data_IF_073582343812
#
_entry.id   IF_073582343812
#
_cell.length_a   1.000
_cell.length_b   1.000
_cell.length_c   1.000
_cell.angle_alpha   90.00
_cell.angle_beta   90.00
_cell.angle_gamma   90.00
#
_symmetry.space_group_name_H-M   'P 1'
#
loop_
_entity.id
_entity.type
_entity.pdbx_description
1 polymer ?
#
# COMPACT_ATOMS: atom_id res chain seq x y z
N UNK A 1 2.17 2.13 7.89
CA UNK A 1 1.22 2.80 8.71
C UNK A 1 1.12 2.41 10.31
N UNK A 2 1.80 3.37 10.56
CA UNK A 2 2.75 3.06 11.95
C UNK A 2 2.59 3.94 12.88
N UNK A 3 3.33 5.23 12.72
CA UNK A 3 3.39 5.92 14.03
C UNK A 3 2.09 7.02 13.78
N UNK A 4 1.68 7.73 12.75
CA UNK A 4 0.77 8.65 12.81
C UNK A 4 -1.00 7.73 13.39
N UNK A 5 -0.91 6.13 12.46
CA UNK A 5 -2.31 5.63 12.80
C UNK A 5 -2.21 5.25 14.36
N UNK A 6 -1.02 4.98 14.86
CA UNK A 6 -1.29 4.62 16.24
C UNK A 6 -1.36 6.21 16.92
N UNK A 7 -1.55 7.23 16.60
CA UNK A 7 -1.67 8.64 17.21
C UNK A 7 -0.31 9.19 17.94
N UNK A 8 0.74 8.79 17.07
CA UNK A 8 2.25 9.26 17.22
C UNK A 8 2.63 8.68 17.75
N UNK A 9 2.68 7.41 18.44
CA UNK A 9 3.19 6.44 18.80
C UNK A 9 4.51 5.61 17.93
N UNK A 10 5.77 5.52 18.35
CA UNK A 10 6.45 4.98 17.60
C UNK A 10 6.46 3.57 17.98
N UNK A 11 6.73 3.31 19.07
CA UNK A 11 7.01 1.85 19.32
C UNK A 11 5.67 0.58 18.55
N UNK A 12 6.15 0.00 18.35
CA UNK A 12 4.54 -1.55 18.29
C UNK A 12 3.97 -1.21 19.33
N UNK A 13 2.66 -1.41 19.41
CA UNK A 13 2.07 -2.09 20.66
C UNK A 13 2.34 -3.59 21.05
N UNK A 14 1.96 -3.99 21.76
CA UNK A 14 1.65 -5.68 22.11
C UNK A 14 0.86 -6.60 20.46
N UNK A 15 1.67 -7.74 20.33
CA UNK A 15 1.21 -8.13 19.18
C UNK A 15 0.69 -7.10 17.95
N UNK A 16 1.41 -5.98 17.75
CA UNK A 16 1.45 -5.39 16.35
C UNK A 16 2.79 -6.04 15.83
N UNK A 17 2.41 -6.52 14.80
CA UNK A 17 3.10 -6.67 13.65
C UNK A 17 3.54 -5.68 12.56
N UNK A 18 4.28 -5.19 12.06
CA UNK A 18 4.44 -4.26 11.02
C UNK A 18 4.91 -5.18 9.92
N UNK A 19 4.80 -4.61 8.39
CA UNK A 19 5.58 -4.87 6.79
C UNK A 19 5.39 -3.84 6.16
N UNK A 20 6.27 -3.71 5.77
CA UNK A 20 7.08 -2.66 5.24
C UNK A 20 7.46 -2.92 3.45
N UNK A 21 6.73 -3.10 2.70
CA UNK A 21 7.06 -3.12 0.89
C UNK A 21 7.63 -2.17 0.43
N UNK A 22 9.27 -1.82 0.31
CA UNK A 22 9.93 -0.77 -0.84
C UNK A 22 8.98 0.08 -1.68
N UNK A 23 8.93 1.06 -1.52
CA UNK A 23 8.41 1.96 -2.62
C UNK A 23 9.43 1.60 -4.17
N UNK A 24 8.84 1.80 -5.17
CA UNK A 24 10.08 1.94 -6.43
C UNK A 24 10.90 3.00 -6.18
N UNK A 25 12.07 2.79 -6.85
CA UNK A 25 13.18 3.64 -6.36
C UNK A 25 13.58 3.58 -7.93
N UNK A 26 13.44 3.07 -9.13
CA UNK A 26 14.27 3.11 -10.14
C UNK A 26 13.68 3.97 -11.10
N UNK A 27 12.58 4.44 -10.59
CA UNK A 27 12.10 5.75 -11.25
C UNK A 27 12.03 6.84 -10.76
N UNK A 28 12.46 8.45 -11.50
CA UNK A 28 12.17 9.42 -10.41
C UNK A 28 11.02 9.83 -9.88
N UNK A 29 9.91 9.61 -10.49
CA UNK A 29 8.73 10.27 -10.27
C UNK A 29 7.50 9.03 -10.38
N UNK A 30 6.69 8.86 -9.18
CA UNK A 30 5.69 7.87 -9.56
C UNK A 30 4.75 7.74 -10.71
N UNK A 31 5.17 8.60 -11.23
CA UNK A 31 3.99 8.79 -12.90
C UNK A 31 4.86 7.78 -14.00
N UNK A 32 5.84 7.36 -13.53
CA UNK A 32 6.70 7.01 -14.63
C UNK A 32 6.32 5.14 -14.22
N UNK A 33 5.67 4.87 -12.89
CA UNK A 33 5.81 3.76 -12.54
C UNK A 33 3.94 3.75 -11.75
N UNK A 34 3.24 3.82 -12.06
CA UNK A 34 1.82 3.95 -11.46
C UNK A 34 1.39 3.12 -10.52
N UNK A 35 1.71 1.46 -10.70
CA UNK A 35 1.29 0.78 -10.15
C UNK A 35 2.12 0.50 -8.62
N UNK A 36 3.48 1.48 -8.66
CA UNK A 36 3.92 1.65 -7.50
C UNK A 36 4.29 -0.34 -6.81
N UNK A 37 4.01 -0.22 -5.94
CA UNK A 37 4.41 -1.31 -5.19
C UNK A 37 2.89 -2.16 -4.83
N UNK A 38 1.65 -1.52 -5.42
CA UNK A 38 0.31 -1.92 -4.72
C UNK A 38 0.23 -3.63 -5.11
N UNK A 39 0.60 -4.29 -6.14
CA UNK A 39 0.44 -5.94 -6.18
C UNK A 39 1.16 -7.01 -5.93
N UNK A 40 2.45 -6.16 -5.34
CA UNK A 40 3.41 -6.60 -3.92
C UNK A 40 2.62 -6.56 -2.62
N UNK A 41 2.42 -5.63 -2.28
CA UNK A 41 1.85 -5.50 -0.73
C UNK A 41 0.18 -6.27 -0.77
N UNK A 42 -0.44 -6.41 -1.95
CA UNK A 42 -1.16 -7.24 -1.88
C UNK A 42 -1.04 -8.60 -1.74
N UNK A 43 0.10 -9.00 -2.77
CA UNK A 43 0.56 -10.58 -2.32
C UNK A 43 0.72 -10.60 -1.05
N UNK A 44 1.62 -9.81 0.05
CA UNK A 44 1.90 -9.90 0.97
C UNK A 44 0.79 -9.96 2.28
N UNK A 45 -0.60 -9.72 1.84
CA UNK A 45 -1.42 -9.44 2.34
C UNK A 45 -2.53 -10.58 2.51
N UNK A 46 -2.40 -10.76 1.43
CA UNK A 46 -3.23 -12.66 0.74
C UNK A 46 -2.68 -13.46 1.77
N UNK A 47 -1.12 -13.41 1.74
CA UNK A 47 -0.38 -14.39 2.56
C UNK A 47 -0.67 -14.39 4.05
N UNK A 48 -1.06 -13.10 4.77
CA UNK A 48 -0.94 -12.94 5.85
C UNK A 48 -2.79 -13.00 5.93
N UNK A 49 -3.55 -13.02 5.65
CA UNK A 49 -4.81 -13.33 5.41
C UNK A 49 -5.24 -14.93 5.63
N UNK A 50 -4.68 -15.66 4.58
CA UNK A 50 -4.47 -17.26 4.71
C UNK A 50 -3.72 -17.90 5.96
N UNK A 51 -2.90 -16.95 6.90
CA UNK A 51 -2.61 -17.36 8.36
C UNK A 51 -3.65 -17.22 9.42
N UNK A 52 -3.94 -16.49 8.99
CA UNK A 52 -5.43 -16.39 10.44
C UNK A 52 -5.22 -16.04 11.40
N UNK A 53 -3.89 -15.02 11.80
CA UNK A 53 -3.28 -14.74 12.83
C UNK A 53 -3.66 -13.45 13.50
N UNK A 54 -4.21 -12.72 12.32
CA UNK A 54 -4.56 -11.65 13.09
C UNK A 54 -6.06 -10.83 12.78
N UNK A 55 -6.90 -10.71 14.14
CA UNK A 55 -8.16 -9.95 14.32
C UNK A 55 -8.74 -8.89 13.58
N UNK A 56 -7.39 -7.89 13.23
CA UNK A 56 -7.61 -6.17 12.53
C UNK A 56 -6.04 -6.57 11.19
N UNK A 57 -6.42 -5.96 10.12
CA UNK A 57 -5.27 -5.95 9.38
C UNK A 57 -5.71 -4.75 8.50
N UNK A 58 -4.55 -3.44 8.98
CA UNK A 58 -4.67 -1.72 8.47
C UNK A 58 -3.73 -2.00 6.91
N UNK A 59 -4.50 -1.66 5.90
CA UNK A 59 -4.10 -1.92 5.24
C UNK A 59 -3.56 0.01 4.05
N UNK A 60 -2.34 0.62 3.52
CA UNK A 60 -2.47 1.65 2.76
C UNK A 60 -2.20 1.52 1.24
N UNK A 61 -2.98 1.21 0.32
CA UNK A 61 -2.54 2.06 -0.78
C UNK A 61 -1.96 3.18 -1.15
N UNK A 62 -1.22 3.65 -1.34
CA UNK A 62 0.08 4.85 -1.99
C UNK A 62 -0.52 5.62 -2.75
N UNK A 63 -0.77 4.99 -3.84
CA UNK A 63 -0.88 5.00 -5.44
C UNK A 63 -1.47 6.53 -5.66
N UNK A 64 -2.30 6.66 -5.14
CA UNK A 64 -3.59 8.03 -5.77
C UNK A 64 -3.11 8.85 -5.18
N UNK A 65 -2.18 8.53 -4.08
CA UNK A 65 -1.76 10.30 -3.15
C UNK A 65 -0.54 10.27 -4.39
N UNK A 66 0.44 9.62 -4.34
CA UNK A 66 1.88 9.50 -4.65
C UNK A 66 1.48 10.18 -6.08
N UNK A 67 0.84 9.53 -6.62
CA UNK A 67 0.90 9.28 -8.55
C UNK A 67 0.07 10.60 -8.57
N UNK A 68 -1.26 10.66 -8.00
CA UNK A 68 -1.77 12.22 -7.91
C UNK A 68 -0.89 13.40 -8.08
N UNK A 69 0.07 13.60 -6.98
CA UNK A 69 0.75 14.51 -6.66
C UNK A 69 1.94 15.21 -7.94
N UNK A 70 1.81 14.16 -9.00
CA UNK A 70 2.46 14.67 -9.94
C UNK A 70 1.97 15.37 -10.96
N UNK A 71 1.00 15.40 -11.10
CA UNK A 71 -0.34 16.30 -11.72
C UNK A 71 -0.46 15.52 -12.80
N UNK A 72 -0.16 14.53 -13.16
CA UNK A 72 -0.03 13.92 -14.50
C UNK A 72 -1.95 12.84 -14.63
N UNK A 73 -2.98 13.00 -15.28
CA UNK A 73 -4.09 12.08 -15.32
C UNK A 73 -4.22 10.74 -15.25
N UNK A 74 -3.19 11.05 -16.57
CA UNK A 74 -3.30 9.59 -17.58
C UNK A 74 -2.54 8.95 -16.37
N UNK A 75 -1.29 9.27 -15.83
CA UNK A 75 -0.49 8.06 -14.58
C UNK A 75 -1.55 7.99 -13.40
N UNK A 76 -2.55 8.86 -13.13
CA UNK A 76 -3.46 8.70 -11.92
C UNK A 76 -4.64 7.92 -12.05
N UNK A 77 -5.22 7.93 -13.20
CA UNK A 77 -5.82 6.93 -13.84
C UNK A 77 -5.46 4.96 -13.71
N UNK A 78 -4.59 5.52 -14.08
CA UNK A 78 -3.63 4.06 -14.47
C UNK A 78 -3.75 4.14 -12.37
N UNK A 79 -2.64 4.55 -11.61
CA UNK A 79 -2.96 4.30 -10.32
C UNK A 79 -4.16 3.63 -9.90
N UNK A 80 -5.48 4.69 -10.05
CA UNK A 80 -6.66 3.87 -9.97
C UNK A 80 -7.27 2.49 -10.30
N UNK A 81 -6.94 2.19 -11.43
CA UNK A 81 -7.02 1.04 -12.10
C UNK A 81 -6.30 -0.12 -11.25
N UNK A 82 -4.87 0.09 -10.98
CA UNK A 82 -3.97 -0.63 -10.36
C UNK A 82 -4.66 -1.30 -8.93
N UNK A 83 -5.33 -0.15 -8.06
CA UNK A 83 -5.33 -0.17 -6.83
C UNK A 83 -7.05 -1.23 -7.16
N UNK A 84 -7.69 -0.71 -8.12
CA UNK A 84 -8.99 -1.54 -8.17
C UNK A 84 -8.62 -2.77 -8.00
N UNK A 85 -7.81 -3.49 -9.00
CA UNK A 85 -7.00 -4.61 -9.90
C UNK A 85 -6.97 -5.19 -8.11
N UNK A 86 -6.09 -4.69 -7.05
CA UNK A 86 -6.12 -4.91 -5.86
C UNK A 86 -7.26 -5.55 -4.98
N UNK A 87 -7.79 -4.76 -5.04
CA UNK A 87 -8.91 -4.75 -4.26
C UNK A 87 -9.56 -5.68 -4.27
N UNK A 88 -10.28 -6.05 -5.30
CA UNK A 88 -10.88 -6.45 -6.27
C UNK A 88 -10.41 -8.20 -5.86
N UNK A 89 -8.62 -8.68 -5.47
CA UNK A 89 -8.30 -9.83 -4.62
C UNK A 89 -8.39 -9.96 -3.47
N UNK A 90 -8.94 -8.89 -2.27
CA UNK A 90 -8.96 -8.77 -1.33
C UNK A 90 -10.32 -9.09 -1.06
N UNK A 91 -11.16 -8.29 -1.38
CA UNK A 91 -12.90 -7.97 -1.14
C UNK A 91 -13.77 -9.30 -1.72
#
# INVERSE_FOLDING_TARGET
>A
VTYFFNGGEEKAFEMEDRCMIPSPRDVPTYDYKPEMSARVVTAELLSRLKSDKYDLIVLNFANMDMVGHTGVLDAAIQACKVVDECVEKIV
#
